data_IF_831414543462
#
_entry.id   IF_831414543462
#
_cell.length_a   1.000
_cell.length_b   1.000
_cell.length_c   1.000
_cell.angle_alpha   90.00
_cell.angle_beta   90.00
_cell.angle_gamma   90.00
#
_symmetry.space_group_name_H-M   'P 1'
#
loop_
_entity.id
_entity.type
_entity.pdbx_description
1 polymer ?
#
# COMPACT_ATOMS: atom_id res chain seq x y z
N UNK A 1 -10.85 11.33 -7.73
CA UNK A 1 -12.03 10.49 -8.23
C UNK A 1 -11.95 8.77 -7.31
N UNK A 2 -10.97 8.00 -7.56
CA UNK A 2 -11.47 6.56 -6.10
C UNK A 2 -12.38 7.06 -4.95
N UNK A 3 -11.98 7.83 -4.54
CA UNK A 3 -12.50 8.52 -2.86
C UNK A 3 -13.86 9.08 -3.05
N UNK A 4 -14.11 10.13 -4.26
CA UNK A 4 -15.10 10.46 -4.03
C UNK A 4 -16.35 9.38 -5.17
N UNK A 5 -15.68 8.11 -5.70
CA UNK A 5 -16.78 7.37 -6.19
C UNK A 5 -17.52 6.36 -5.25
N UNK A 6 -16.39 5.95 -4.29
CA UNK A 6 -17.21 4.65 -3.50
C UNK A 6 -18.14 5.25 -2.52
N UNK A 7 -19.00 4.25 -2.04
CA UNK A 7 -19.24 4.77 -0.43
C UNK A 7 -19.38 4.61 0.28
N UNK A 8 -17.56 3.61 0.69
CA UNK A 8 -16.73 3.68 1.54
C UNK A 8 -15.03 3.46 1.47
N UNK A 9 -14.42 4.53 1.62
CA UNK A 9 -12.64 4.32 1.85
C UNK A 9 -12.33 3.91 2.83
N UNK A 10 -11.33 3.34 3.10
CA UNK A 10 -10.21 2.70 3.88
C UNK A 10 -8.88 3.18 3.22
N UNK A 11 -8.20 3.88 4.46
CA UNK A 11 -7.13 4.39 3.59
C UNK A 11 -5.63 3.85 4.57
N UNK A 12 -5.07 2.96 3.92
CA UNK A 12 -3.58 3.04 4.14
C UNK A 12 -2.84 3.94 4.43
N UNK A 13 -1.66 4.31 5.37
CA UNK A 13 -0.86 4.98 5.69
C UNK A 13 0.46 4.52 6.60
N UNK A 14 1.55 4.82 5.82
CA UNK A 14 2.95 5.07 6.43
C UNK A 14 3.08 5.88 7.78
N UNK A 15 2.41 6.47 8.10
CA UNK A 15 2.51 7.55 9.31
C UNK A 15 0.92 8.06 10.05
N UNK A 16 1.01 7.83 10.96
CA UNK A 16 -0.28 8.92 11.61
C UNK A 16 0.55 10.25 12.31
N UNK A 17 -0.15 11.54 11.69
CA UNK A 17 0.30 12.87 11.99
C UNK A 17 -0.43 13.79 12.92
N UNK A 18 -0.37 14.71 13.77
CA UNK A 18 -1.55 15.55 14.17
C UNK A 18 -2.65 16.06 13.02
N UNK A 19 -1.77 16.80 12.45
CA UNK A 19 -2.31 17.36 11.38
C UNK A 19 -1.43 17.19 9.95
N UNK A 20 -2.14 16.97 8.47
CA UNK A 20 -1.42 16.98 7.60
C UNK A 20 -1.14 18.89 6.80
N UNK A 21 0.15 19.14 6.33
CA UNK A 21 0.24 20.27 5.95
C UNK A 21 0.41 19.89 4.97
N UNK A 22 -0.02 20.94 3.76
CA UNK A 22 0.06 21.08 2.07
C UNK A 22 1.53 21.47 1.90
N UNK A 23 2.11 20.34 1.53
CA UNK A 23 3.72 20.46 0.49
C UNK A 23 3.08 21.16 -0.64
N UNK A 24 3.80 21.84 -1.26
CA UNK A 24 3.59 22.66 -2.81
C UNK A 24 3.38 21.37 -3.61
N UNK A 25 4.20 20.46 -3.44
CA UNK A 25 3.86 19.70 -4.83
C UNK A 25 3.20 18.13 -4.17
N UNK A 26 2.21 18.12 -3.22
CA UNK A 26 1.89 16.89 -2.35
C UNK A 26 0.53 16.79 -2.69
N UNK A 27 -0.24 15.87 -2.86
CA UNK A 27 -1.74 15.85 -3.00
C UNK A 27 -2.27 15.71 -1.63
N UNK A 28 -3.23 15.93 -1.39
CA UNK A 28 -4.20 15.26 -0.29
C UNK A 28 -5.68 15.85 -0.45
N UNK A 29 -5.73 14.19 0.47
CA UNK A 29 -7.39 13.67 0.39
C UNK A 29 -8.13 14.53 1.32
N UNK A 30 -8.56 15.71 1.42
CA UNK A 30 -9.74 16.28 2.39
C UNK A 30 -10.76 15.19 2.78
N UNK A 31 -11.29 15.47 4.52
CA UNK A 31 -12.61 15.16 4.90
C UNK A 31 -13.51 15.62 3.59
N UNK A 32 -14.55 14.86 3.55
CA UNK A 32 -14.63 13.19 4.22
C UNK A 32 -14.49 12.66 3.37
N UNK A 33 -13.13 12.30 2.81
CA UNK A 33 -12.66 11.74 1.73
C UNK A 33 -11.90 10.30 2.14
N UNK A 34 -11.77 10.47 3.04
CA UNK A 34 -11.63 8.54 3.95
C UNK A 34 -12.54 7.98 5.11
N UNK A 35 -13.44 7.28 5.07
CA UNK A 35 -14.09 6.99 6.49
C UNK A 35 -12.85 6.03 7.67
N UNK A 36 -11.84 5.27 6.91
CA UNK A 36 -11.66 4.73 7.68
C UNK A 36 -9.65 4.70 7.84
N UNK A 37 -8.92 5.05 8.75
CA UNK A 37 -7.14 5.30 8.48
C UNK A 37 -6.70 3.95 9.12
N UNK A 38 -5.62 3.47 8.52
CA UNK A 38 -4.95 2.28 9.48
C UNK A 38 -3.64 2.80 9.09
N UNK A 39 -2.62 2.30 10.10
CA UNK A 39 -1.38 2.81 9.98
C UNK A 39 -1.07 0.96 9.62
N UNK A 40 -0.34 1.50 8.47
CA UNK A 40 0.19 0.32 8.13
C UNK A 40 1.91 0.28 7.05
N UNK A 41 2.55 0.64 7.96
CA UNK A 41 4.20 0.53 7.68
C UNK A 41 4.19 -0.43 6.29
N UNK A 42 5.09 0.49 5.18
CA UNK A 42 5.28 -0.15 4.38
C UNK A 42 3.94 -0.88 3.39
N UNK A 43 2.94 -0.76 3.82
CA UNK A 43 1.63 -1.08 3.48
C UNK A 43 1.44 -1.38 2.04
N UNK A 44 2.15 -0.24 0.98
CA UNK A 44 2.39 -0.35 -0.14
C UNK A 44 3.41 -1.09 -1.01
N UNK A 45 4.70 -1.70 -0.32
CA UNK A 45 5.42 -3.12 -0.71
C UNK A 45 4.61 -4.09 -1.35
N UNK A 46 4.66 -4.98 -2.23
CA UNK A 46 6.27 -4.88 -3.02
C UNK A 46 6.03 -3.48 -4.14
N UNK A 47 5.25 -2.69 -4.00
CA UNK A 47 5.26 -1.33 -5.12
C UNK A 47 5.82 -0.37 -4.33
N UNK A 48 6.19 0.69 -5.43
CA UNK A 48 6.35 2.04 -4.53
C UNK A 48 5.50 2.53 -3.80
N UNK A 49 5.91 3.55 -2.59
CA UNK A 49 5.70 4.65 -1.92
C UNK A 49 6.55 5.90 -2.10
N UNK A 50 6.23 6.38 -2.82
CA UNK A 50 6.68 7.63 -3.13
C UNK A 50 7.03 9.22 -2.14
N UNK A 51 8.11 9.29 -1.53
CA UNK A 51 9.21 9.22 -1.74
C UNK A 51 9.61 8.44 -0.88
N UNK A 52 9.23 7.62 -0.20
CA UNK A 52 9.64 6.60 1.27
C UNK A 52 10.49 5.53 0.58
N UNK A 53 9.76 4.82 -0.40
CA UNK A 53 10.70 3.69 -1.05
C UNK A 53 10.21 3.08 -2.57
N UNK A 54 11.38 2.63 -3.23
CA UNK A 54 10.91 2.38 -4.37
C UNK A 54 10.29 1.12 -4.54
N UNK A 55 9.96 0.85 -5.63
CA UNK A 55 9.05 -0.49 -5.95
C UNK A 55 10.88 -1.91 -5.80
N UNK A 56 9.85 -2.86 -5.25
CA UNK A 56 10.84 -3.85 -4.96
C UNK A 56 10.49 -4.90 -5.88
N UNK A 57 11.42 -4.60 -7.08
CA UNK A 57 11.49 -5.14 -8.71
C UNK A 57 11.71 -7.30 -8.39
N UNK A 58 12.83 -7.38 -7.60
CA UNK A 58 12.76 -8.82 -6.88
C UNK A 58 11.37 -9.48 -6.63
N UNK A 59 10.96 -8.55 -5.65
CA UNK A 59 9.49 -9.58 -5.11
C UNK A 59 8.70 -9.33 -6.14
N UNK A 60 8.35 -8.79 -6.98
CA UNK A 60 7.66 -9.04 -7.99
C UNK A 60 7.87 -10.03 -9.06
N UNK A 61 8.74 -10.34 -9.53
CA UNK A 61 9.28 -11.34 -9.84
C UNK A 61 9.41 -12.91 -9.68
N UNK A 62 9.12 -12.86 -8.12
CA UNK A 62 9.26 -14.15 -7.19
C UNK A 62 7.44 -14.15 -7.15
N UNK A 63 7.08 -13.43 -7.21
CA UNK A 63 5.19 -13.36 -7.39
C UNK A 63 4.85 -14.05 -9.14
N UNK A 64 5.66 -13.13 -9.69
CA UNK A 64 5.02 -13.91 -11.35
C UNK A 64 5.58 -15.06 -11.39
N UNK A 65 6.87 -15.32 -10.86
CA UNK A 65 6.91 -17.16 -11.49
C UNK A 65 6.58 -18.02 -10.35
N UNK A 66 6.57 -18.09 -9.26
CA UNK A 66 5.17 -18.44 -8.43
C UNK A 66 3.83 -18.51 -8.73
N UNK A 67 3.31 -17.63 -9.26
CA UNK A 67 2.24 -17.66 -10.26
C UNK A 67 1.92 -18.52 -11.50
N UNK A 68 3.55 -18.24 -12.24
CA UNK A 68 3.61 -19.08 -13.67
C UNK A 68 4.13 -20.90 -13.52
N UNK A 69 4.05 -20.96 -12.16
CA UNK A 69 4.60 -21.98 -11.63
C UNK A 69 3.10 -23.20 -11.04
N UNK A 70 2.17 -22.08 -10.64
CA UNK A 70 0.81 -22.62 -10.18
C UNK A 70 1.41 -22.80 -8.63
N UNK A 71 2.49 -22.24 -7.66
CA UNK A 71 2.99 -22.50 -6.69
C UNK A 71 2.40 -20.88 -5.83
N UNK A 72 1.63 -20.07 -6.17
CA UNK A 72 0.83 -19.45 -5.73
C UNK A 72 0.11 -19.35 -4.40
N UNK A 73 -0.16 -20.10 -4.03
CA UNK A 73 -0.41 -20.89 -2.38
C UNK A 73 0.28 -20.47 -1.63
N UNK A 74 1.57 -21.81 -2.30
CA UNK A 74 2.87 -21.40 -1.26
C UNK A 74 3.89 -19.96 -0.80
N UNK A 75 3.65 -19.24 -2.20
CA UNK A 75 3.96 -18.08 -2.33
C UNK A 75 3.53 -17.21 -1.16
N UNK A 76 2.50 -17.06 -1.57
CA UNK A 76 1.24 -16.50 -0.21
C UNK A 76 1.80 -16.68 1.16
N UNK A 77 1.48 -17.80 1.31
CA UNK A 77 1.90 -18.43 2.84
C UNK A 77 3.70 -18.06 3.32
N UNK A 78 4.64 -18.04 2.58
CA UNK A 78 5.70 -17.72 2.86
C UNK A 78 5.69 -15.82 2.81
N UNK A 79 5.05 -15.48 2.02
CA UNK A 79 4.66 -13.80 2.37
C UNK A 79 4.30 -13.33 3.18
N UNK A 80 3.10 -13.89 3.54
CA UNK A 80 2.44 -13.45 4.93
C UNK A 80 2.80 -13.68 6.25
N UNK A 81 3.63 -14.56 6.41
CA UNK A 81 4.89 -15.25 7.26
C UNK A 81 5.89 -14.42 7.24
N UNK A 82 6.24 -13.70 6.51
CA UNK A 82 7.88 -13.08 5.92
C UNK A 82 7.34 -11.21 7.14
N UNK A 83 5.88 -11.24 7.01
CA UNK A 83 5.51 -10.03 7.91
C UNK A 83 5.34 -9.97 9.58
N UNK A 84 6.62 -10.62 10.03
CA UNK A 84 6.28 -10.78 11.82
C UNK A 84 7.63 -10.07 12.27
#
# INVERSE_FOLDING_TARGET
ELCSAADRVITTVETTVERIERERDGFVIPAPGSDYIALAPNGAYPTSCYPKYPIRGGELMRYVDACAAGEFARYLEEFLQAEG
#
